data_IF_741925761290
#
_entry.id   IF_741925761290
#
_cell.length_a   1.000
_cell.length_b   1.000
_cell.length_c   1.000
_cell.angle_alpha   90.00
_cell.angle_beta   90.00
_cell.angle_gamma   90.00
#
_symmetry.space_group_name_H-M   'P 1'
#
loop_
_entity.id
_entity.type
_entity.pdbx_description
1 polymer ?
#
# COMPACT_ATOMS: atom_id res chain seq x y z
N UNK A 1 5.51 -59.07 6.54
CA UNK A 1 4.24 -58.62 5.85
C UNK A 1 4.58 -57.24 6.34
N UNK A 2 4.92 -56.37 5.09
CA UNK A 2 3.68 -55.62 4.32
C UNK A 2 3.70 -54.35 5.22
N UNK A 3 3.90 -53.30 3.90
CA UNK A 3 4.08 -51.95 4.09
C UNK A 3 4.05 -50.90 5.01
N UNK A 4 4.23 -49.85 4.48
CA UNK A 4 4.28 -48.78 3.43
C UNK A 4 5.78 -47.81 3.17
N UNK A 5 6.38 -48.25 2.26
CA UNK A 5 7.24 -46.58 1.59
C UNK A 5 6.52 -45.77 1.34
N UNK A 6 6.25 -44.90 1.43
CA UNK A 6 5.43 -43.79 0.61
C UNK A 6 5.84 -42.34 0.62
N UNK A 7 6.84 -41.85 -0.44
CA UNK A 7 6.94 -41.09 -1.05
C UNK A 7 7.04 -39.83 -0.97
N UNK A 8 8.03 -39.09 -0.47
CA UNK A 8 8.26 -37.37 -0.70
C UNK A 8 7.90 -37.11 -2.36
N UNK A 9 7.47 -36.40 -2.77
CA UNK A 9 7.98 -35.67 -4.12
C UNK A 9 9.03 -34.49 -3.14
N UNK A 10 10.05 -34.76 -4.31
CA UNK A 10 10.97 -33.89 -4.97
C UNK A 10 9.87 -33.12 -5.33
N UNK A 11 9.78 -31.74 -5.51
CA UNK A 11 9.56 -30.82 -6.49
C UNK A 11 10.33 -29.45 -5.54
N UNK A 12 11.42 -28.67 -6.49
CA UNK A 12 11.67 -27.64 -6.70
C UNK A 12 11.25 -26.75 -7.07
N UNK A 13 10.05 -25.96 -6.11
CA UNK A 13 9.52 -24.73 -6.64
C UNK A 13 10.15 -23.73 -6.76
N UNK A 14 9.93 -23.30 -7.72
CA UNK A 14 10.66 -22.52 -8.78
C UNK A 14 9.67 -20.98 -8.00
N UNK A 15 10.14 -20.44 -7.16
CA UNK A 15 9.79 -19.19 -6.57
C UNK A 15 10.24 -18.21 -7.25
N UNK A 16 9.82 -17.81 -8.40
CA UNK A 16 10.32 -16.79 -9.50
C UNK A 16 10.02 -15.18 -8.50
N UNK A 17 10.58 -14.35 -9.28
CA UNK A 17 10.25 -12.90 -8.88
C UNK A 17 9.47 -11.88 -8.63
N UNK A 18 8.19 -13.12 -8.86
CA UNK A 18 7.06 -12.81 -8.06
C UNK A 18 6.30 -12.34 -6.55
N UNK A 19 7.64 -13.01 -5.83
CA UNK A 19 7.73 -12.57 -4.11
C UNK A 19 7.88 -10.91 -3.73
N UNK A 20 9.05 -10.48 -4.65
CA UNK A 20 9.27 -8.95 -4.30
C UNK A 20 7.77 -8.42 -4.79
N UNK A 21 6.95 -8.25 -5.92
CA UNK A 21 5.91 -8.35 -6.13
C UNK A 21 5.16 -8.12 -5.42
N UNK A 22 4.89 -9.14 -4.82
CA UNK A 22 3.68 -9.23 -3.51
C UNK A 22 3.80 -8.31 -2.47
N UNK A 23 4.59 -7.41 -2.06
CA UNK A 23 4.84 -6.79 -1.42
C UNK A 23 4.15 -5.50 -0.97
N UNK A 24 4.51 -4.70 -2.28
CA UNK A 24 3.62 -3.43 -2.71
C UNK A 24 2.21 -3.79 -2.86
N UNK A 25 1.75 -4.36 -3.31
CA UNK A 25 0.43 -4.94 -3.26
C UNK A 25 -0.79 -5.25 -2.31
N UNK A 26 -0.28 -5.06 -1.30
CA UNK A 26 -0.77 -5.55 0.12
C UNK A 26 -1.02 -4.52 0.58
N UNK A 27 -0.28 -3.46 0.37
CA UNK A 27 -0.21 -2.04 1.15
C UNK A 27 -1.67 -1.51 0.52
N UNK A 28 -1.62 -1.69 -1.03
CA UNK A 28 -2.70 -0.81 -1.77
C UNK A 28 -3.88 -1.40 -2.12
N UNK A 29 -4.12 -2.82 -1.38
CA UNK A 29 -5.24 -4.05 -1.12
C UNK A 29 -6.24 -3.60 -0.44
N UNK A 30 -5.94 -2.58 0.86
CA UNK A 30 -6.73 -2.05 1.71
C UNK A 30 -7.98 -1.04 1.45
N UNK A 31 -7.82 -0.17 0.31
CA UNK A 31 -8.44 0.38 -0.55
C UNK A 31 -9.82 0.16 -1.42
N UNK A 32 -9.31 -1.25 -1.52
CA UNK A 32 -10.49 -1.82 -2.23
C UNK A 32 -12.10 -2.52 -1.43
N UNK A 33 -12.28 -2.57 -0.51
CA UNK A 33 -13.06 -2.95 0.85
C UNK A 33 -14.22 -2.39 0.07
N UNK A 34 -15.71 -2.77 -0.12
CA UNK A 34 -16.58 -2.69 -0.83
C UNK A 34 -17.50 -1.74 -0.04
N UNK A 35 -17.49 -0.40 -0.24
CA UNK A 35 -18.68 0.35 0.50
C UNK A 35 -19.71 0.50 0.37
N UNK A 36 -20.34 -1.02 0.41
CA UNK A 36 -21.68 -0.76 0.62
C UNK A 36 -22.12 -1.17 1.52
N UNK A 37 -21.88 -1.09 2.90
CA UNK A 37 -22.31 -1.07 4.06
C UNK A 37 -22.82 0.25 4.95
N UNK A 38 -22.64 1.00 5.02
CA UNK A 38 -22.51 1.86 5.62
C UNK A 38 -23.19 2.98 5.65
N UNK A 39 -24.81 2.72 5.39
CA UNK A 39 -26.15 3.66 5.54
C UNK A 39 -26.69 3.40 6.80
N UNK A 40 -26.21 3.44 7.72
CA UNK A 40 -27.44 4.01 9.12
C UNK A 40 -27.21 4.62 9.95
N UNK A 41 -26.51 6.06 10.14
CA UNK A 41 -26.98 6.74 10.80
C UNK A 41 -27.65 8.36 10.63
N UNK A 42 -28.52 8.66 10.74
CA UNK A 42 -28.92 10.28 10.98
C UNK A 42 -28.05 11.14 11.74
N UNK A 43 -27.58 12.09 11.35
CA UNK A 43 -27.00 13.12 11.79
C UNK A 43 -27.75 14.46 10.34
N UNK A 44 -28.20 15.46 10.77
CA UNK A 44 -28.73 16.47 10.02
C UNK A 44 -28.08 16.78 8.98
N UNK A 45 -27.09 15.98 7.74
CA UNK A 45 -26.51 16.86 6.87
C UNK A 45 -27.01 17.71 5.73
N UNK A 46 -26.51 18.74 5.70
CA UNK A 46 -26.94 19.52 4.36
C UNK A 46 -26.52 18.83 3.34
N UNK A 47 -27.50 19.05 2.34
CA UNK A 47 -26.87 18.13 1.03
C UNK A 47 -25.87 18.99 0.58
N UNK A 48 -25.33 17.26 0.54
CA UNK A 48 -23.77 17.46 0.46
C UNK A 48 -23.92 17.57 -1.53
N UNK A 49 -23.01 18.89 -1.89
CA UNK A 49 -23.33 18.80 -3.16
C UNK A 49 -22.86 17.74 -4.14
N UNK A 50 -23.45 17.22 -4.93
CA UNK A 50 -23.14 16.19 -6.14
C UNK A 50 -21.72 16.80 -6.90
N UNK A 51 -20.48 16.09 -6.52
CA UNK A 51 -19.47 16.47 -7.40
C UNK A 51 -19.72 16.59 -8.55
N UNK A 52 -18.97 17.04 -9.51
CA UNK A 52 -19.47 17.54 -10.78
C UNK A 52 -19.01 16.51 -11.79
N UNK A 53 -17.95 15.19 -11.65
CA UNK A 53 -17.88 13.85 -12.16
C UNK A 53 -19.08 12.87 -11.94
N UNK A 54 -19.37 13.32 -10.58
CA UNK A 54 -20.33 11.92 -10.47
C UNK A 54 -21.75 13.00 -11.22
N UNK A 55 -21.98 13.98 -11.16
CA UNK A 55 -23.21 14.20 -11.91
C UNK A 55 -22.97 14.68 -13.04
N UNK A 56 -21.68 14.28 -14.04
CA UNK A 56 -21.44 14.07 -15.01
C UNK A 56 -22.00 12.18 -15.69
N UNK A 57 -21.11 11.51 -14.73
CA UNK A 57 -21.57 10.09 -15.05
C UNK A 57 -23.02 9.97 -14.54
N UNK A 58 -23.70 10.64 -13.96
CA UNK A 58 -25.02 10.39 -13.66
C UNK A 58 -26.05 10.57 -15.02
N UNK A 59 -25.64 11.33 -15.73
CA UNK A 59 -26.43 11.74 -16.66
C UNK A 59 -26.34 11.04 -17.88
N UNK A 60 -25.37 10.23 -17.69
CA UNK A 60 -24.77 8.97 -19.15
C UNK A 60 -26.14 8.31 -19.30
N UNK A 61 -26.77 7.75 -20.54
CA UNK A 61 -27.36 6.43 -20.45
C UNK A 61 -27.35 5.48 -19.51
N UNK A 62 -28.13 5.26 -18.77
CA UNK A 62 -28.65 4.05 -17.87
C UNK A 62 -27.35 2.87 -18.29
N UNK A 63 -27.95 2.34 -19.68
CA UNK A 63 -27.09 1.03 -20.28
C UNK A 63 -25.40 1.49 -19.73
N UNK A 64 -24.91 2.70 -20.19
CA UNK A 64 -23.55 3.06 -20.21
C UNK A 64 -22.93 3.16 -18.58
N UNK A 65 -23.88 3.18 -17.95
CA UNK A 65 -23.60 3.04 -16.10
C UNK A 65 -23.38 1.52 -15.85
N UNK A 66 -24.10 1.06 -16.43
CA UNK A 66 -24.63 -0.22 -16.04
C UNK A 66 -23.14 -1.06 -16.60
N UNK A 67 -22.75 -0.93 -17.84
CA UNK A 67 -21.57 -1.29 -18.29
C UNK A 67 -20.53 -0.52 -18.07
N UNK A 68 -20.79 0.17 -17.58
CA UNK A 68 -19.31 1.03 -16.79
C UNK A 68 -18.81 0.40 -15.84
N UNK A 69 -19.98 0.37 -14.29
CA UNK A 69 -20.09 -0.50 -13.23
C UNK A 69 -19.86 -1.80 -12.96
N UNK A 70 -19.80 -2.57 -14.52
CA UNK A 70 -19.85 -3.98 -14.69
C UNK A 70 -18.36 -4.16 -14.56
N UNK A 71 -17.92 -3.52 -15.95
CA UNK A 71 -16.42 -3.45 -16.33
C UNK A 71 -15.43 -3.01 -14.65
N UNK A 72 -15.62 -2.08 -13.96
CA UNK A 72 -15.03 -1.71 -12.78
C UNK A 72 -14.87 -2.55 -11.62
N UNK A 73 -16.34 -3.32 -11.54
CA UNK A 73 -16.53 -4.58 -10.44
C UNK A 73 -15.59 -5.71 -10.98
N UNK A 74 -15.35 -6.07 -12.34
CA UNK A 74 -14.92 -6.94 -13.01
C UNK A 74 -13.37 -6.77 -12.92
N UNK A 75 -12.66 -5.63 -13.04
CA UNK A 75 -11.59 -5.26 -12.77
C UNK A 75 -11.22 -5.54 -11.14
N UNK A 76 -11.83 -4.31 -10.40
CA UNK A 76 -11.33 -5.09 -8.95
C UNK A 76 -11.44 -6.40 -8.46
N UNK A 77 -11.91 -7.26 -9.22
CA UNK A 77 -11.98 -8.28 -9.08
C UNK A 77 -10.88 -9.20 -9.62
N UNK A 78 -10.60 -8.78 -10.83
CA UNK A 78 -9.42 -9.44 -11.36
C UNK A 78 -8.05 -9.33 -10.76
N UNK A 79 -8.44 -7.64 -10.20
CA UNK A 79 -6.94 -7.18 -9.66
C UNK A 79 -6.75 -7.84 -8.28
N UNK A 80 -7.77 -7.70 -7.01
CA UNK A 80 -7.85 -9.06 -6.04
C UNK A 80 -7.33 -10.60 -6.43
N UNK A 81 -7.97 -11.01 -7.49
CA UNK A 81 -7.13 -12.18 -7.89
C UNK A 81 -5.79 -12.32 -8.48
N UNK A 82 -4.60 -11.23 -8.17
CA UNK A 82 -3.41 -10.69 -8.95
C UNK A 82 -3.33 -10.90 -10.51
N UNK A 83 -4.73 -11.07 -11.40
CA UNK A 83 -4.53 -10.94 -12.78
C UNK A 83 -4.57 -9.45 -13.49
N UNK A 84 -3.17 -8.86 -12.94
CA UNK A 84 -3.10 -7.24 -13.31
C UNK A 84 -3.32 -6.93 -14.46
N UNK A 85 -2.63 -7.54 -15.65
CA UNK A 85 -2.88 -7.52 -16.64
C UNK A 85 -4.13 -7.60 -17.33
N UNK A 86 -4.87 -8.08 -17.01
CA UNK A 86 -6.44 -8.51 -17.64
C UNK A 86 -7.24 -7.54 -16.65
N UNK A 87 -6.57 -6.96 -15.40
CA UNK A 87 -7.32 -6.01 -14.70
C UNK A 87 -7.12 -4.87 -15.67
N UNK A 88 -6.05 -4.65 -15.89
CA UNK A 88 -5.96 -3.27 -16.29
C UNK A 88 -6.47 -3.16 -17.89
N UNK A 89 -6.93 -4.25 -18.37
CA UNK A 89 -7.54 -4.56 -19.75
C UNK A 89 -8.59 -3.68 -19.25
N UNK A 90 -9.68 -4.38 -18.34
CA UNK A 90 -10.80 -3.69 -17.77
C UNK A 90 -10.96 -2.68 -17.25
N UNK A 91 -10.33 -1.91 -16.60
CA UNK A 91 -9.84 -0.78 -16.59
C UNK A 91 -10.37 0.55 -17.50
N UNK A 92 -9.38 -0.39 -18.47
CA UNK A 92 -9.42 0.46 -19.54
C UNK A 92 -10.63 0.43 -20.55
N UNK A 93 -11.00 -0.29 -20.78
CA UNK A 93 -12.34 -1.02 -20.90
C UNK A 93 -13.63 0.23 -20.31
N UNK A 94 -13.45 0.12 -19.55
CA UNK A 94 -14.16 0.92 -18.00
C UNK A 94 -14.09 2.68 -18.82
N UNK A 95 -12.63 2.95 -18.63
CA UNK A 95 -12.36 4.23 -18.82
C UNK A 95 -12.44 4.85 -20.41
N UNK A 96 -12.69 3.82 -21.21
CA UNK A 96 -13.64 4.45 -22.68
C UNK A 96 -14.79 4.87 -22.14
N UNK A 97 -15.45 4.27 -21.67
CA UNK A 97 -16.99 4.60 -21.40
C UNK A 97 -16.88 5.72 -20.35
N UNK A 98 -16.62 6.28 -19.47
CA UNK A 98 -16.01 7.47 -18.67
C UNK A 98 -15.00 7.39 -18.11
N UNK A 99 -13.75 8.06 -18.06
CA UNK A 99 -12.81 8.41 -17.94
C UNK A 99 -12.56 8.71 -16.13
N UNK A 100 -13.24 9.91 -15.39
CA UNK A 100 -13.62 10.74 -14.76
C UNK A 100 -14.21 10.02 -13.65
N UNK A 101 -13.56 9.09 -13.01
CA UNK A 101 -14.29 8.46 -11.44
C UNK A 101 -13.05 7.76 -10.88
N UNK A 102 -12.94 8.66 -9.44
CA UNK A 102 -11.38 8.55 -8.90
C UNK A 102 -11.58 7.15 -8.27
N UNK A 103 -12.82 6.18 -8.20
CA UNK A 103 -12.23 4.92 -8.07
C UNK A 103 -11.45 4.08 -9.20
N UNK A 104 -11.90 3.96 -10.22
CA UNK A 104 -11.18 3.60 -11.73
C UNK A 104 -9.85 4.26 -11.63
N UNK A 105 -9.59 5.18 -11.22
CA UNK A 105 -8.19 6.21 -11.60
C UNK A 105 -7.21 5.42 -10.72
N UNK A 106 -7.54 5.58 -9.15
CA UNK A 106 -7.13 4.80 -7.78
C UNK A 106 -6.94 3.02 -8.16
N UNK A 107 -7.55 2.17 -9.08
CA UNK A 107 -7.30 1.28 -9.69
C UNK A 107 -6.56 1.21 -10.81
N UNK A 108 -6.79 1.94 -11.77
CA UNK A 108 -5.37 1.93 -12.36
C UNK A 108 -4.08 1.97 -12.01
N UNK A 109 -4.11 3.49 -10.96
CA UNK A 109 -2.62 3.60 -10.51
C UNK A 109 -2.20 2.25 -9.66
N UNK A 110 -3.32 1.66 -8.81
CA UNK A 110 -3.01 0.34 -8.37
C UNK A 110 -2.18 -0.78 -9.27
N UNK A 111 -2.91 -0.74 -10.60
CA UNK A 111 -2.67 -1.96 -11.69
C UNK A 111 -1.08 -1.68 -12.20
N UNK A 112 -1.05 0.20 -12.38
CA UNK A 112 0.52 0.31 -12.40
C UNK A 112 1.80 0.63 -11.39
N UNK A 113 1.59 0.48 -10.19
CA UNK A 113 2.30 0.23 -9.32
C UNK A 113 2.46 -1.46 -9.47
N UNK A 114 1.83 -2.51 -9.90
CA UNK A 114 2.38 -3.95 -10.14
C UNK A 114 3.16 -3.91 -11.28
N UNK A 115 2.96 -3.02 -11.99
CA UNK A 115 4.04 -3.12 -13.51
C UNK A 115 5.17 -2.09 -12.82
N UNK A 116 5.32 -1.51 -11.90
CA UNK A 116 6.45 -0.84 -11.18
C UNK A 116 6.34 0.48 -11.81
N UNK A 117 5.41 0.93 -13.17
CA UNK A 117 5.17 2.11 -13.30
C UNK A 117 5.03 3.34 -12.54
N UNK A 118 5.97 3.75 -11.43
CA UNK A 118 5.07 4.64 -10.18
C UNK A 118 5.15 5.82 -10.81
N UNK A 119 5.42 6.45 -12.25
CA UNK A 119 4.90 7.94 -12.35
C UNK A 119 3.61 7.86 -12.89
N UNK A 120 3.47 6.36 -13.51
CA UNK A 120 1.85 6.89 -14.28
C UNK A 120 1.36 6.92 -13.20
N UNK A 121 1.57 5.62 -11.99
CA UNK A 121 0.89 5.40 -10.58
C UNK A 121 0.46 6.38 -10.10
N UNK A 122 1.54 7.51 -9.91
CA UNK A 122 1.44 8.95 -9.62
C UNK A 122 0.63 9.82 -10.22
N UNK A 123 0.88 9.94 -11.66
CA UNK A 123 -0.47 10.31 -12.03
C UNK A 123 -1.92 10.09 -12.02
N UNK A 124 -2.31 8.91 -11.74
CA UNK A 124 -3.26 8.26 -12.19
C UNK A 124 -4.10 8.59 -10.76
N UNK A 125 -3.17 8.75 -9.59
CA UNK A 125 -3.42 8.61 -7.79
C UNK A 125 -3.73 10.23 -8.00
N UNK A 126 -2.95 10.82 -8.53
CA UNK A 126 -2.73 12.71 -8.52
C UNK A 126 -4.27 12.98 -8.68
N UNK A 127 -4.86 12.42 -9.96
CA UNK A 127 -6.05 12.54 -10.99
C UNK A 127 -6.72 12.18 -9.69
N UNK A 128 -6.87 11.08 -9.08
CA UNK A 128 -8.23 10.41 -8.58
C UNK A 128 -8.44 11.70 -6.75
N UNK A 129 -7.25 11.89 -6.72
CA UNK A 129 -7.25 12.85 -5.54
C UNK A 129 -7.89 14.91 -5.42
N UNK A 130 -7.56 15.03 -6.78
CA UNK A 130 -8.20 16.17 -7.68
C UNK A 130 -9.78 15.65 -7.40
N UNK A 131 -10.21 14.86 -8.39
CA UNK A 131 -11.67 14.55 -8.51
C UNK A 131 -12.31 14.28 -7.12
N UNK A 132 -11.32 13.71 -5.98
CA UNK A 132 -11.92 13.40 -4.63
C UNK A 132 -11.22 13.65 -3.32
N UNK A 133 -10.73 15.10 -2.95
CA UNK A 133 -10.05 15.18 -2.34
C UNK A 133 -10.50 14.65 -1.11
N UNK A 134 -9.29 14.81 -0.03
CA UNK A 134 -9.23 13.88 1.22
C UNK A 134 -9.99 12.33 1.34
N UNK A 135 -9.84 11.44 0.38
CA UNK A 135 -9.69 10.53 0.41
C UNK A 135 -8.45 9.55 0.95
N UNK A 136 -8.82 9.40 2.09
CA UNK A 136 -7.38 8.58 2.85
C UNK A 136 -6.74 7.61 2.21
N UNK A 137 -7.68 6.72 1.17
CA UNK A 137 -6.97 5.47 0.66
C UNK A 137 -6.17 5.95 -0.65
N UNK A 138 -6.59 6.84 -1.27
CA UNK A 138 -6.23 7.67 -2.64
C UNK A 138 -4.79 8.20 -2.21
N UNK A 139 -4.61 9.35 -1.25
CA UNK A 139 -3.43 9.77 -0.27
C UNK A 139 -2.85 8.67 0.59
N UNK A 140 -3.08 7.90 0.60
CA UNK A 140 -2.21 6.62 0.92
C UNK A 140 -1.36 6.02 0.21
N UNK A 141 -1.95 5.59 -0.99
CA UNK A 141 -1.41 5.31 -2.37
C UNK A 141 -0.50 6.34 -2.96
N UNK A 142 -0.36 7.51 -2.85
CA UNK A 142 0.44 8.60 -2.94
C UNK A 142 1.57 8.33 -2.62
N UNK A 143 1.39 8.62 -1.06
CA UNK A 143 2.40 8.09 0.05
C UNK A 143 3.21 6.71 0.19
N UNK A 144 2.66 5.85 -0.58
CA UNK A 144 3.15 4.74 -0.44
C UNK A 144 4.52 4.83 -1.99
N UNK A 145 3.84 5.73 -3.05
CA UNK A 145 4.73 5.81 -4.09
C UNK A 145 6.24 6.26 -3.66
N UNK A 146 5.71 7.41 -3.15
CA UNK A 146 6.84 8.05 -2.65
C UNK A 146 7.57 7.91 -1.59
N UNK A 147 7.34 6.92 -0.41
CA UNK A 147 7.97 5.80 0.32
C UNK A 147 9.29 4.91 -0.32
N UNK A 148 8.61 4.09 -1.19
CA UNK A 148 9.20 3.19 -2.68
C UNK A 148 9.95 3.86 -3.05
N UNK A 149 9.54 4.59 -3.24
CA UNK A 149 10.78 5.65 -3.99
C UNK A 149 11.75 6.43 -3.21
N UNK A 150 11.64 6.39 -2.13
CA UNK A 150 12.60 7.56 -1.34
C UNK A 150 12.25 8.81 -1.13
N UNK A 151 11.31 9.17 -1.47
CA UNK A 151 11.34 10.19 -1.43
C UNK A 151 10.74 11.03 -0.26
N UNK A 152 11.27 10.76 0.89
CA UNK A 152 10.86 10.70 2.49
C UNK A 152 10.36 12.07 2.43
N UNK A 153 10.46 13.25 2.11
CA UNK A 153 10.09 14.35 2.34
C UNK A 153 8.09 14.61 2.31
N UNK A 154 8.00 13.97 0.72
CA UNK A 154 7.03 13.84 0.22
C UNK A 154 6.03 12.84 0.58
N UNK A 155 6.51 11.66 1.04
CA UNK A 155 6.12 10.64 1.95
C UNK A 155 5.36 11.25 3.17
N UNK A 156 6.52 11.75 4.65
CA UNK A 156 5.70 12.04 5.50
C UNK A 156 4.78 13.25 5.19
N UNK A 157 4.70 13.97 4.40
CA UNK A 157 3.65 14.96 4.28
C UNK A 157 2.49 14.15 4.11
N UNK A 158 2.42 13.11 2.81
CA UNK A 158 1.01 12.09 2.71
C UNK A 158 1.40 11.89 3.40
N UNK A 159 2.02 10.99 4.15
CA UNK A 159 1.63 10.25 5.44
C UNK A 159 0.52 10.63 6.94
N UNK A 160 1.26 11.94 6.45
CA UNK A 160 1.01 12.97 7.76
C UNK A 160 -0.30 13.39 7.34
N UNK A 161 -0.97 13.72 6.06
CA UNK A 161 -2.12 13.60 5.91
C UNK A 161 -3.24 12.65 5.92
N UNK A 162 -2.86 11.78 5.83
CA UNK A 162 -3.51 10.41 5.93
C UNK A 162 -4.13 10.45 7.37
N UNK A 163 -3.39 10.43 8.33
CA UNK A 163 -3.27 10.29 9.78
C UNK A 163 -4.32 11.26 10.28
N UNK A 164 -4.34 12.78 9.65
CA UNK A 164 -4.98 13.48 9.89
C UNK A 164 -6.56 13.29 9.77
N UNK A 165 -6.72 12.53 8.53
CA UNK A 165 -8.38 11.97 8.05
C UNK A 165 -8.14 10.76 9.26
N UNK A 166 -7.99 9.70 8.85
CA UNK A 166 -7.93 8.49 9.69
C UNK A 166 -8.09 8.90 11.45
N UNK A 167 -7.54 9.79 11.78
CA UNK A 167 -7.46 9.70 13.10
C UNK A 167 -8.25 10.34 13.46
N UNK A 168 -9.99 10.75 12.88
CA UNK A 168 -10.76 11.25 13.18
C UNK A 168 -12.04 10.22 13.79
N UNK A 169 -11.94 9.18 12.78
CA UNK A 169 -12.56 8.29 12.61
C UNK A 169 -12.20 6.81 13.52
N UNK A 170 -12.87 6.85 14.92
CA UNK A 170 -12.01 5.82 15.90
C UNK A 170 -13.23 4.64 15.34
N UNK A 171 -13.61 3.91 14.07
CA UNK A 171 -13.62 2.33 13.58
C UNK A 171 -12.47 1.33 13.71
N UNK A 172 -12.76 0.49 14.56
CA UNK A 172 -11.60 -0.57 14.53
C UNK A 172 -11.36 -1.16 13.34
N UNK A 173 -11.70 -1.18 11.92
CA UNK A 173 -10.76 -1.18 11.27
C UNK A 173 -9.93 -0.48 10.78
N UNK A 174 -9.73 0.70 11.19
CA UNK A 174 -8.63 1.73 11.12
C UNK A 174 -7.55 1.35 11.56
N UNK A 175 -7.68 0.84 13.05
CA UNK A 175 -6.72 0.89 13.61
C UNK A 175 -5.04 0.63 13.24
N UNK A 176 -5.26 -1.15 12.48
CA UNK A 176 -4.14 -1.02 11.41
C UNK A 176 -3.58 -0.76 10.80
N UNK A 177 -4.67 0.02 9.85
CA UNK A 177 -4.18 1.22 9.11
C UNK A 177 -3.46 2.27 9.92
N UNK A 178 -3.97 2.84 11.03
CA UNK A 178 -3.28 4.04 11.49
C UNK A 178 -2.36 3.71 12.28
N UNK A 179 -2.02 2.71 12.36
CA UNK A 179 -0.94 2.00 13.24
C UNK A 179 0.61 1.65 12.00
N UNK A 180 0.29 1.29 10.95
CA UNK A 180 0.87 1.14 10.16
C UNK A 180 1.68 2.62 9.47
N UNK A 181 0.76 3.57 9.04
CA UNK A 181 0.95 5.28 8.81
C UNK A 181 2.03 5.68 9.52
N UNK A 182 1.70 5.96 11.19
CA UNK A 182 2.44 6.10 11.90
C UNK A 182 4.09 5.39 12.14
N UNK A 183 3.61 3.73 11.68
CA UNK A 183 5.24 3.22 11.57
C UNK A 183 5.82 3.93 10.45
N UNK A 184 5.81 4.36 9.08
CA UNK A 184 6.26 4.63 7.83
C UNK A 184 6.23 5.81 8.05
N UNK A 185 5.97 6.79 8.90
CA UNK A 185 6.16 8.13 9.35
C UNK A 185 7.26 7.86 10.01
N UNK A 186 7.39 7.37 11.11
CA UNK A 186 8.37 7.09 12.17
C UNK A 186 9.79 6.43 10.77
N UNK A 187 9.89 5.62 10.22
CA UNK A 187 10.32 5.12 9.35
C UNK A 187 11.10 6.57 8.44
N UNK A 188 10.50 7.27 8.06
CA UNK A 188 10.39 8.96 7.19
C UNK A 188 11.25 9.17 7.96
N UNK A 189 10.66 10.09 9.20
CA UNK A 189 11.59 10.53 10.12
C UNK A 189 13.08 10.12 10.52
N UNK A 190 13.13 8.56 10.68
CA UNK A 190 14.79 8.67 10.80
C UNK A 190 15.11 8.44 9.83
N UNK A 191 15.23 8.47 7.84
CA UNK A 191 15.63 8.77 7.01
C UNK A 191 16.19 10.40 6.59
N UNK A 192 15.04 11.41 7.62
CA UNK A 192 15.43 12.49 7.03
C UNK A 192 16.04 13.21 8.63
N UNK A 193 16.44 12.27 9.52
CA UNK A 193 17.35 12.58 10.34
C UNK A 193 16.97 13.51 11.37
N UNK A 194 15.36 13.27 11.57
CA UNK A 194 14.05 13.77 12.97
C UNK A 194 14.01 12.89 13.77
N UNK A 195 15.71 13.05 14.56
CA UNK A 195 15.84 11.48 15.54
C UNK A 195 14.57 11.92 16.72
N UNK A 196 14.64 12.74 17.46
CA UNK A 196 13.97 13.36 18.46
C UNK A 196 12.09 12.95 18.40
N UNK A 197 11.61 12.92 16.92
CA UNK A 197 10.64 12.26 16.60
C UNK A 197 10.15 11.46 16.26
N UNK A 198 11.41 10.24 15.63
CA UNK A 198 10.96 9.73 15.42
C UNK A 198 11.00 8.68 16.73
N UNK A 199 11.67 8.97 18.04
CA UNK A 199 12.15 8.20 18.83
C UNK A 199 10.49 8.51 19.93
N UNK A 200 9.94 9.28 19.55
CA UNK A 200 8.98 9.81 20.26
C UNK A 200 7.81 9.04 19.63
N UNK A 201 8.22 8.83 18.50
CA UNK A 201 7.14 7.80 17.93
C UNK A 201 7.05 6.58 18.39
N UNK A 202 8.30 6.02 18.47
CA UNK A 202 8.49 4.46 18.57
C UNK A 202 8.25 4.24 20.06
N UNK A 203 7.87 5.08 20.91
CA UNK A 203 7.26 4.63 22.44
C UNK A 203 6.11 4.96 22.42
N UNK A 204 5.43 5.63 21.43
CA UNK A 204 3.84 6.35 21.88
C UNK A 204 3.07 5.09 22.02
N UNK A 205 2.81 4.33 21.46
CA UNK A 205 2.23 2.76 22.09
C UNK A 205 3.33 1.31 22.98
N UNK A 206 2.84 0.69 23.67
CA UNK A 206 3.21 -0.31 24.37
C UNK A 206 2.86 -1.42 24.05
N UNK A 207 3.26 -2.63 24.57
CA UNK A 207 3.01 -4.23 24.25
C UNK A 207 1.95 -4.72 24.31
N UNK A 208 0.53 -3.74 24.68
CA UNK A 208 -0.26 -3.90 25.18
C UNK A 208 -1.69 -3.41 23.91
N UNK A 209 -0.92 -2.98 22.47
CA UNK A 209 -1.36 -2.48 21.76
C UNK A 209 -1.72 -3.30 20.61
N UNK A 210 -2.99 -3.59 20.11
CA UNK A 210 -3.59 -4.55 19.45
C UNK A 210 -2.63 -4.90 18.43
N UNK A 211 -1.51 -4.35 17.53
CA UNK A 211 -0.63 -4.04 16.31
C UNK A 211 0.77 -4.70 16.55
N UNK A 212 1.41 -4.78 15.76
CA UNK A 212 2.44 -5.03 15.56
C UNK A 212 3.51 -3.92 15.72
N UNK A 213 2.94 -2.93 15.50
CA UNK A 213 3.93 -1.20 16.16
C UNK A 213 4.64 -1.78 17.07
N UNK A 214 4.41 -2.05 18.71
CA UNK A 214 5.61 -1.81 19.36
C UNK A 214 6.74 -2.81 18.99
N UNK A 215 6.83 -3.91 18.10
CA UNK A 215 7.45 -4.86 18.08
C UNK A 215 8.33 -4.12 16.90
N UNK A 216 7.89 -3.82 15.65
CA UNK A 216 8.36 -3.25 14.61
C UNK A 216 9.27 -1.34 14.54
N UNK A 217 8.47 -1.00 15.61
CA UNK A 217 9.02 0.49 15.86
C UNK A 217 10.11 0.01 16.80
N UNK A 218 10.29 -0.99 17.90
CA UNK A 218 11.51 -1.00 18.64
C UNK A 218 12.77 -1.77 17.96
N UNK A 219 12.32 -2.61 16.71
CA UNK A 219 13.45 -3.36 15.45
C UNK A 219 13.86 -1.95 14.42
N UNK A 220 12.87 -1.16 14.26
CA UNK A 220 13.43 -0.21 13.70
C UNK A 220 14.62 0.60 13.72
N UNK A 221 14.17 0.75 15.69
CA UNK A 221 15.30 2.01 16.48
C UNK A 221 16.77 0.53 16.45
N UNK A 222 16.69 -0.33 16.81
CA UNK A 222 17.51 -1.11 16.89
C UNK A 222 18.44 -1.54 15.39
N UNK A 223 17.79 -1.74 14.19
CA UNK A 223 18.74 -1.31 13.42
C UNK A 223 19.14 0.24 12.79
N UNK A 224 18.06 0.65 13.21
CA UNK A 224 19.05 2.55 12.96
C UNK A 224 20.19 2.68 13.87
N UNK A 225 20.47 2.37 14.52
CA UNK A 225 21.83 2.18 15.78
C UNK A 225 22.58 0.97 15.44
N UNK A 226 22.54 0.31 14.04
CA UNK A 226 23.31 -0.55 13.55
C UNK A 226 22.99 -2.08 14.47
N UNK A 227 22.36 -2.35 15.66
CA UNK A 227 22.29 -3.40 16.40
C UNK A 227 21.18 -4.65 15.77
N UNK A 228 21.55 -5.24 14.44
CA UNK A 228 20.80 -5.87 13.78
C UNK A 228 19.77 -7.13 14.48
N UNK A 229 21.18 -7.54 15.19
CA UNK A 229 20.82 -9.11 15.96
C UNK A 229 19.07 -8.54 17.31
N UNK A 230 19.43 -7.44 17.62
CA UNK A 230 18.49 -7.61 18.60
C UNK A 230 17.23 -7.09 18.14
N UNK A 231 17.36 -5.88 16.90
CA UNK A 231 16.22 -5.79 15.90
C UNK A 231 15.81 -7.13 15.58
N UNK A 232 16.12 -8.08 14.86
CA UNK A 232 15.85 -9.85 14.53
C UNK A 232 15.15 -10.44 15.72
N UNK A 233 15.55 -10.43 17.16
CA UNK A 233 14.99 -10.94 18.40
C UNK A 233 13.64 -10.18 18.46
N UNK A 234 13.34 -8.81 18.35
CA UNK A 234 12.09 -8.34 18.68
C UNK A 234 10.92 -8.21 17.72
N UNK A 235 12.08 -8.37 16.67
CA UNK A 235 10.65 -8.80 15.58
C UNK A 235 10.10 -10.66 15.73
N UNK A 236 11.41 -11.34 15.77
CA UNK A 236 10.48 -12.78 15.82
C UNK A 236 9.60 -12.76 17.33
N UNK A 237 10.14 -11.51 18.62
CA UNK A 237 8.77 -12.02 19.32
C UNK A 237 7.58 -11.36 18.76
N UNK A 238 7.37 -10.39 18.16
CA UNK A 238 6.29 -9.73 17.45
C UNK A 238 5.53 -10.83 16.59
N UNK A 239 6.45 -12.02 15.59
CA UNK A 239 6.00 -12.90 15.03
C UNK A 239 5.23 -13.66 15.89
N UNK A 240 5.57 -14.48 17.16
CA UNK A 240 4.88 -15.25 18.04
C UNK A 240 3.66 -15.17 18.49
N UNK A 241 3.56 -13.85 18.65
CA UNK A 241 2.44 -13.02 19.42
C UNK A 241 1.43 -12.78 18.39
N UNK A 242 1.63 -12.40 16.96
CA UNK A 242 0.92 -12.09 16.12
C UNK A 242 0.75 -13.25 14.75
N UNK A 243 -0.06 -14.18 14.87
CA UNK A 243 0.33 -15.88 14.36
C UNK A 243 -0.09 -15.28 12.58
N UNK A 244 -0.94 -14.61 12.74
CA UNK A 244 -1.78 -14.83 11.35
C UNK A 244 -0.74 -13.68 10.68
N UNK A 245 -0.20 -14.47 9.19
CA UNK A 245 0.39 -14.31 8.48
C UNK A 245 -0.17 -12.95 7.59
N UNK A 246 -1.24 -12.42 7.49
CA UNK A 246 -2.27 -11.65 7.05
C UNK A 246 -1.87 -9.74 7.68
N UNK A 247 -1.74 -9.92 8.72
CA UNK A 247 -1.62 -8.97 10.00
C UNK A 247 -0.13 -8.62 9.61
N UNK A 248 1.24 -9.46 9.44
CA UNK A 248 2.48 -9.35 10.10
C UNK A 248 2.96 -8.71 8.76
N UNK A 249 2.03 -9.24 7.42
CA UNK A 249 2.77 -8.76 6.40
C UNK A 249 3.22 -7.34 5.55
N UNK A 250 2.24 -6.27 6.36
CA UNK A 250 2.22 -5.09 5.80
C UNK A 250 3.58 -4.34 6.37
N UNK A 251 4.00 -5.07 7.70
CA UNK A 251 5.24 -4.68 8.15
C UNK A 251 6.27 -5.01 7.94
N UNK A 252 6.37 -6.86 7.58
CA UNK A 252 7.53 -7.13 7.17
C UNK A 252 7.90 -6.20 5.64
N UNK A 253 7.28 -6.04 4.96
CA UNK A 253 7.14 -5.68 3.55
C UNK A 253 7.67 -4.26 3.57
N UNK A 254 7.20 -3.22 4.81
CA UNK A 254 8.00 -2.19 5.07
C UNK A 254 8.68 -2.11 5.72
N UNK A 255 9.65 -3.02 6.07
CA UNK A 255 11.24 -3.09 6.77
C UNK A 255 12.12 -3.41 5.14
N UNK A 256 11.71 -4.13 4.47
CA UNK A 256 11.85 -4.54 3.33
C UNK A 256 11.99 -3.70 2.36
N UNK A 257 10.87 -2.83 2.11
CA UNK A 257 11.27 -1.88 1.30
C UNK A 257 11.81 -0.51 1.79
N UNK A 258 12.17 -0.09 2.89
CA UNK A 258 13.16 0.81 3.66
C UNK A 258 14.47 0.17 3.73
N UNK A 259 14.25 -0.99 3.77
CA UNK A 259 15.86 -1.51 3.44
C UNK A 259 16.68 -2.29 4.66
N UNK A 260 16.16 -2.10 5.53
CA UNK A 260 16.40 -2.88 7.17
C UNK A 260 16.23 -4.33 7.14
N UNK A 261 15.38 -4.75 6.28
CA UNK A 261 16.04 -6.39 6.31
C UNK A 261 15.71 -6.92 4.66
N UNK A 262 16.52 -8.15 4.65
CA UNK A 262 16.64 -8.35 2.90
C UNK A 262 15.57 -9.68 3.16
N UNK A 263 14.99 -9.19 2.07
CA UNK A 263 13.66 -10.25 1.51
C UNK A 263 14.48 -11.40 1.15
N UNK A 264 13.86 -12.49 1.39
CA UNK A 264 13.87 -14.06 2.03
C UNK A 264 14.53 -14.07 0.68
N UNK A 265 14.36 -14.24 -0.60
CA UNK A 265 15.77 -14.36 -1.66
C UNK A 265 16.97 -13.82 -2.01
N UNK A 266 17.50 -12.91 -0.65
CA UNK A 266 18.60 -12.75 -1.45
C UNK A 266 19.42 -11.33 -2.19
N UNK A 267 17.75 -10.89 -3.44
CA UNK A 267 18.57 -10.31 -4.21
C UNK A 267 18.85 -9.22 -3.92
N UNK A 268 20.21 -8.75 -4.12
CA UNK A 268 21.01 -7.22 -4.15
C UNK A 268 20.49 -6.53 -5.31
N UNK A 269 19.80 -6.60 -5.64
CA UNK A 269 19.36 -5.66 -6.65
C UNK A 269 19.29 -3.80 -6.16
N UNK A 270 20.44 -3.46 -6.00
CA UNK A 270 20.77 -2.50 -6.14
C UNK A 270 19.74 -1.77 -7.38
N UNK A 271 18.66 -1.45 -7.30
CA UNK A 271 18.08 0.24 -8.18
C UNK A 271 19.45 0.44 -9.05
N UNK A 272 19.70 0.54 -10.18
CA UNK A 272 20.50 1.17 -10.52
C UNK A 272 20.06 3.11 -10.42
N UNK A 273 20.60 3.93 -10.05
CA UNK A 273 20.08 5.54 -9.95
C UNK A 273 20.25 5.88 -11.56
N UNK A 274 18.70 6.36 -11.59
CA UNK A 274 18.59 6.48 -13.27
C UNK A 274 19.55 7.11 -13.65
N UNK A 275 20.30 6.70 -15.15
CA UNK A 275 21.53 7.62 -15.07
C UNK A 275 21.70 8.74 -15.64
N UNK A 276 22.43 9.31 -14.88
CA UNK A 276 23.34 10.63 -15.29
C UNK A 276 23.45 10.60 -16.70
N UNK A 277 23.17 11.46 -17.87
CA UNK A 277 23.57 11.20 -19.12
C UNK A 277 25.14 11.74 -19.29
N UNK A 278 25.64 10.50 -19.34
CA UNK A 278 27.32 10.96 -19.74
C UNK A 278 27.68 11.41 -20.72
N UNK A 279 28.36 12.78 -20.46
CA UNK A 279 28.83 13.73 -21.52
C UNK A 279 30.11 12.91 -22.43
N UNK A 280 29.60 13.19 -23.32
CA UNK A 280 30.90 12.56 -24.17
C UNK A 280 31.97 13.21 -24.43
N UNK A 281 32.84 12.97 -23.34
CA UNK A 281 34.14 13.93 -24.31
C UNK A 281 34.75 13.21 -25.32
N UNK A 282 35.02 13.98 -26.34
CA UNK A 282 35.44 13.84 -27.45
C UNK A 282 37.06 13.46 -27.94
N UNK A 283 37.34 12.33 -28.05
CA UNK A 283 38.57 12.64 -29.26
C UNK A 283 38.49 11.48 -30.62
#
# INVERSE_FOLDING_TARGET
MNRCLQDFPDSPSFITEASVMNTISRAILFSLVPFALLHAQDAEKTPKEVPAYEQAFLNLPQEKRDEFNKKLLEAQRLFGGKRVFEAMEKVNEAQAIYADIPELLNLRGACEVEFRSFDKALLSFRKADELKPGSADIIFNIAEIHFVTKEWDAAESALSKVLAIVGKDPVANMLQLSRLVEFKLMLCKIKLGKKEEAAALAVKYDYLDDSPFPYYAEAAMHFAEGRDVEAETVMARGARIFQDPAMLSPWQDTMIEFGYIKGFFGGDAAIPAAGSPDAGDGQ
#
